data_IF_057233506847
#
_entry.id   IF_057233506847
#
_cell.length_a   1.000
_cell.length_b   1.000
_cell.length_c   1.000
_cell.angle_alpha   90.00
_cell.angle_beta   90.00
_cell.angle_gamma   90.00
#
_symmetry.space_group_name_H-M   'P 1'
#
loop_
_entity.id
_entity.type
_entity.pdbx_description
1 polymer ?
#
# COMPACT_ATOMS: atom_id res chain seq x y z
N UNK A 1 -3.99 -4.53 -12.87
CA UNK A 1 -3.60 -2.97 -13.28
C UNK A 1 -4.75 -1.94 -12.26
N UNK A 2 -6.07 -2.67 -12.25
CA UNK A 2 -7.68 -1.69 -11.49
C UNK A 2 -7.06 -0.84 -9.80
N UNK A 3 -5.91 -2.23 -9.01
CA UNK A 3 -5.76 -2.02 -7.59
C UNK A 3 -4.72 -1.08 -7.40
N UNK A 4 -3.47 -0.86 -8.91
CA UNK A 4 -2.85 -0.17 -8.65
C UNK A 4 -3.30 1.33 -8.53
N UNK A 5 -4.07 1.63 -10.06
CA UNK A 5 -3.91 2.66 -10.38
C UNK A 5 -5.52 3.65 -9.18
N UNK A 6 -6.27 2.97 -8.55
CA UNK A 6 -7.44 3.09 -8.00
C UNK A 6 -6.50 3.48 -6.25
N UNK A 7 -5.71 2.61 -5.85
CA UNK A 7 -4.35 2.86 -4.56
C UNK A 7 -3.89 4.12 -5.20
N UNK A 8 -3.24 4.64 -6.18
CA UNK A 8 -2.61 5.68 -6.78
C UNK A 8 -3.37 7.12 -6.68
N UNK A 9 -4.58 7.02 -7.31
CA UNK A 9 -5.62 7.61 -7.39
C UNK A 9 -6.08 8.19 -5.72
N UNK A 10 -6.00 7.96 -4.96
CA UNK A 10 -6.77 7.89 -3.33
C UNK A 10 -5.57 8.19 -2.72
N UNK A 11 -4.30 8.17 -3.38
CA UNK A 11 -3.00 7.87 -2.57
C UNK A 11 -2.68 9.79 -1.51
N UNK A 12 -3.20 10.36 -2.72
CA UNK A 12 -2.79 11.91 -1.60
C UNK A 12 -4.07 12.30 -0.55
N UNK A 13 -5.27 11.29 -0.88
CA UNK A 13 -6.16 11.38 0.34
C UNK A 13 -6.18 10.72 1.35
N UNK A 14 -5.32 9.58 1.27
CA UNK A 14 -5.17 8.61 2.56
C UNK A 14 -4.42 9.44 3.19
N UNK A 15 -2.96 10.83 2.53
CA UNK A 15 -1.83 10.87 3.34
C UNK A 15 -2.34 12.37 3.84
N UNK A 16 -3.64 12.91 3.89
CA UNK A 16 -3.73 14.05 4.08
C UNK A 16 -3.92 14.58 5.43
N UNK A 17 -3.67 15.19 6.01
CA UNK A 17 -3.76 15.97 7.74
C UNK A 17 -5.63 16.30 7.73
N UNK A 18 -5.89 15.45 8.70
CA UNK A 18 -7.52 16.03 9.02
C UNK A 18 -7.36 17.14 10.35
N UNK A 19 -7.90 17.95 9.78
CA UNK A 19 -8.12 18.82 10.70
C UNK A 19 -9.04 18.47 12.30
N UNK A 20 -8.69 19.35 13.35
CA UNK A 20 -9.43 18.89 14.37
C UNK A 20 -9.48 20.33 15.33
N UNK A 21 -10.75 20.83 14.53
CA UNK A 21 -10.28 22.82 15.20
C UNK A 21 -9.48 23.41 13.99
N UNK A 22 -9.55 24.68 15.03
CA UNK A 22 -8.72 25.90 14.48
C UNK A 22 -7.38 25.53 14.29
N UNK A 23 -6.92 24.52 15.45
CA UNK A 23 -5.40 24.62 15.32
C UNK A 23 -4.78 23.26 15.74
N UNK A 24 -5.77 22.28 15.51
CA UNK A 24 -4.83 20.91 15.85
C UNK A 24 -5.08 20.04 14.61
N UNK A 25 -4.88 19.19 13.90
CA UNK A 25 -4.33 18.18 12.99
C UNK A 25 -3.84 17.07 13.45
N UNK A 26 -4.47 15.62 12.68
CA UNK A 26 -3.88 14.54 12.73
C UNK A 26 -3.52 14.40 11.39
N UNK A 27 -1.84 14.07 11.75
CA UNK A 27 -1.22 13.88 10.12
C UNK A 27 -0.89 12.29 9.94
N UNK A 28 -1.75 12.01 8.87
CA UNK A 28 -1.10 10.69 8.88
C UNK A 28 0.67 10.11 8.93
N UNK A 29 1.40 9.17 9.23
CA UNK A 29 2.90 8.75 9.02
C UNK A 29 3.22 7.80 7.90
N UNK A 30 3.94 6.97 7.42
CA UNK A 30 3.95 5.95 6.71
C UNK A 30 4.98 5.20 8.29
N UNK A 31 4.15 4.00 8.27
CA UNK A 31 4.60 3.03 9.68
C UNK A 31 6.49 2.59 9.32
N UNK A 32 6.60 2.55 8.10
CA UNK A 32 8.24 2.10 7.50
C UNK A 32 7.60 1.19 6.96
N UNK A 33 9.06 0.28 6.69
CA UNK A 33 9.01 -1.11 5.86
C UNK A 33 7.79 -2.03 6.06
N UNK A 34 7.73 -2.66 4.79
CA UNK A 34 6.71 -4.02 4.87
C UNK A 34 6.93 -4.83 4.23
N UNK A 35 6.80 -6.15 5.03
CA UNK A 35 7.07 -7.35 4.66
C UNK A 35 5.76 -7.98 4.09
N UNK A 36 5.77 -8.60 2.79
CA UNK A 36 4.45 -8.63 1.84
C UNK A 36 4.67 -10.42 1.28
N UNK A 37 4.37 -11.32 1.72
CA UNK A 37 3.95 -12.33 1.49
C UNK A 37 2.63 -13.19 0.82
N UNK A 38 2.54 -13.49 -0.68
CA UNK A 38 1.76 -13.81 -1.26
C UNK A 38 1.76 -14.95 -1.67
N UNK A 39 0.31 -15.91 -2.06
CA UNK A 39 0.48 -16.91 -2.01
C UNK A 39 0.52 -17.29 -3.91
N UNK A 40 0.47 -18.36 -4.12
CA UNK A 40 0.72 -19.02 -5.80
C UNK A 40 -0.72 -19.09 -6.76
N UNK A 41 -2.01 -19.11 -6.26
CA UNK A 41 -3.09 -19.31 -6.91
C UNK A 41 -3.44 -17.98 -7.51
N UNK A 42 -2.89 -16.47 -8.02
CA UNK A 42 -3.08 -15.32 -8.30
C UNK A 42 -1.88 -14.55 -8.17
N UNK A 43 -0.83 -14.99 -8.95
CA UNK A 43 0.40 -14.54 -8.59
C UNK A 43 0.61 -13.02 -8.23
N UNK A 44 0.51 -12.48 -10.01
CA UNK A 44 0.38 -11.46 -9.85
C UNK A 44 -0.89 -10.22 -9.58
N UNK A 45 -1.83 -10.89 -9.13
CA UNK A 45 -3.20 -10.12 -8.67
C UNK A 45 -2.82 -9.49 -7.20
N UNK A 46 -2.38 -10.93 -6.42
CA UNK A 46 -2.02 -10.88 -4.95
C UNK A 46 -1.25 -9.95 -4.64
N UNK A 47 0.13 -10.07 -5.57
CA UNK A 47 0.87 -8.80 -5.17
C UNK A 47 0.56 -7.89 -5.50
N UNK A 48 -0.32 -7.33 -6.43
CA UNK A 48 -0.55 -5.85 -6.95
C UNK A 48 -1.58 -5.58 -5.50
N UNK A 49 -2.53 -6.33 -4.95
CA UNK A 49 -3.04 -6.15 -3.88
C UNK A 49 -2.47 -5.91 -2.46
N UNK A 50 -1.48 -6.45 -2.25
CA UNK A 50 -0.59 -5.98 -1.22
C UNK A 50 0.55 -4.94 -1.82
N UNK A 51 0.84 -4.83 -2.62
CA UNK A 51 2.02 -3.60 -2.77
C UNK A 51 1.38 -2.35 -3.13
N UNK A 52 -0.10 -2.52 -3.87
CA UNK A 52 -0.73 -1.16 -3.96
C UNK A 52 -1.27 0.01 -2.61
N UNK A 53 -1.83 -0.89 -1.50
CA UNK A 53 -2.14 0.14 -0.14
C UNK A 53 -0.52 0.45 0.00
N UNK A 54 0.27 -0.63 0.37
CA UNK A 54 1.25 -0.03 1.12
C UNK A 54 2.41 1.22 0.34
N UNK A 55 2.39 1.45 -0.80
CA UNK A 55 2.91 1.91 -1.75
C UNK A 55 2.10 3.47 -1.59
N UNK A 56 1.10 3.29 -1.58
CA UNK A 56 -0.19 4.37 -1.77
C UNK A 56 -0.33 5.15 -0.21
N UNK A 57 0.50 4.62 0.95
CA UNK A 57 0.68 4.60 2.35
C UNK A 57 2.18 5.57 2.43
N UNK A 58 2.60 5.44 1.62
CA UNK A 58 4.40 5.90 1.35
C UNK A 58 5.43 4.84 2.12
N UNK A 59 4.93 3.52 2.14
CA UNK A 59 5.56 2.76 2.56
C UNK A 59 6.47 1.74 1.80
N UNK A 60 7.56 1.74 2.09
CA UNK A 60 8.89 1.00 1.23
C UNK A 60 8.78 -0.76 1.94
N UNK A 61 8.63 -1.22 0.80
CA UNK A 61 7.98 -2.98 0.31
C UNK A 61 9.08 -3.99 0.17
N UNK A 62 9.24 -4.91 0.58
CA UNK A 62 10.01 -6.30 0.42
C UNK A 62 8.83 -7.13 0.42
N UNK A 63 9.08 -7.69 -0.54
CA UNK A 63 8.25 -8.60 -1.49
C UNK A 63 8.90 -10.31 -1.50
N UNK A 64 7.89 -10.97 -1.27
CA UNK A 64 8.73 -12.55 -1.11
C UNK A 64 7.23 -13.03 -1.32
N UNK A 65 7.70 -13.80 -2.95
CA UNK A 65 6.28 -14.64 -3.90
C UNK A 65 6.42 -15.60 -2.87
N UNK A 66 5.58 -16.10 -3.35
CA UNK A 66 5.36 -18.12 -3.83
C UNK A 66 6.45 -18.47 -4.60
N UNK A 67 7.44 -19.85 -3.98
CA UNK A 67 8.38 -20.51 -4.39
C UNK A 67 7.79 -21.48 -5.78
N UNK A 68 6.42 -21.69 -6.05
CA UNK A 68 5.93 -22.16 -6.84
C UNK A 68 5.47 -21.29 -8.37
N UNK A 69 5.71 -19.83 -7.88
CA UNK A 69 5.14 -18.88 -8.64
C UNK A 69 6.05 -17.45 -8.33
N UNK A 70 7.90 -17.55 -8.46
CA UNK A 70 8.71 -16.32 -8.00
C UNK A 70 7.98 -15.31 -8.32
N UNK A 71 7.48 -14.52 -9.62
CA UNK A 71 6.90 -13.57 -10.18
C UNK A 71 5.73 -12.42 -9.48
#
# INVERSE_FOLDING_TARGET
VETLEWNGRHADELSAPIPLGSNRMIAPEPLGVVAAFTPWNYPAVLIARKLAPALAAGCPVILKGAEETPS
#
